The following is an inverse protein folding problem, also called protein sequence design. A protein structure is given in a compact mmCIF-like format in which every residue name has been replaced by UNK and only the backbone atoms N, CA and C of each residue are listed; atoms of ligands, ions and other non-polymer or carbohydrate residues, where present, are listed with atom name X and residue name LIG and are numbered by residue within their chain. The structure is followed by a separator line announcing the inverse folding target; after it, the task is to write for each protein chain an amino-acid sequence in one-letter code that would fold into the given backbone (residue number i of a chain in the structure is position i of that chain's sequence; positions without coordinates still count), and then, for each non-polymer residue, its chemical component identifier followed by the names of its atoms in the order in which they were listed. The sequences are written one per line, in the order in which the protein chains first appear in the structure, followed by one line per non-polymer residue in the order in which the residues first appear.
data_IF_817493270473
#
_entry.id   IF_817493270473
#
_cell.length_a   1.000
_cell.length_b   1.000
_cell.length_c   1.000
_cell.angle_alpha   90.00
_cell.angle_beta   90.00
_cell.angle_gamma   90.00
#
_symmetry.space_group_name_H-M   'P 1'
#
loop_
_entity.id
_entity.type
_entity.pdbx_description
1 polymer ?
#
# COMPACT_ATOMS: atom_id res chain seq x y z
N UNK A 1 14.79 27.06 -11.50
CA UNK A 1 15.68 25.97 -11.62
C UNK A 1 15.36 25.12 -10.72
N UNK A 2 15.76 25.84 -8.99
CA UNK A 2 15.58 24.94 -7.64
C UNK A 2 14.28 24.75 -7.33
N UNK A 3 13.25 25.31 -7.36
CA UNK A 3 11.70 25.08 -7.10
C UNK A 3 11.53 23.77 -8.13
N UNK A 4 11.38 24.01 -10.09
CA UNK A 4 11.25 22.37 -10.44
C UNK A 4 12.00 21.25 -9.58
N UNK A 5 13.56 21.65 -9.43
CA UNK A 5 14.34 20.51 -8.90
C UNK A 5 13.29 20.09 -7.55
N UNK A 6 12.67 20.74 -6.97
CA UNK A 6 12.13 20.38 -5.30
C UNK A 6 10.87 19.63 -5.76
N UNK A 7 10.11 19.87 -6.79
CA UNK A 7 8.51 19.66 -7.23
C UNK A 7 9.08 18.16 -7.73
N UNK A 8 9.69 17.86 -8.59
CA UNK A 8 10.16 16.18 -9.31
C UNK A 8 10.50 15.79 -8.00
N UNK A 9 11.57 16.04 -7.02
CA UNK A 9 11.57 15.22 -5.99
C UNK A 9 10.60 14.76 -5.08
N UNK A 10 9.28 15.59 -4.45
CA UNK A 10 8.49 15.75 -3.94
C UNK A 10 7.67 14.56 -5.09
N UNK A 11 7.27 14.85 -6.21
CA UNK A 11 6.79 13.54 -7.22
C UNK A 11 7.36 12.11 -7.29
N UNK A 12 8.61 12.17 -7.42
CA UNK A 12 8.80 11.21 -7.19
C UNK A 12 9.08 10.46 -5.51
N UNK A 13 8.85 11.33 -4.43
CA UNK A 13 8.60 10.30 -2.90
C UNK A 13 7.18 9.81 -3.01
N UNK A 14 6.29 10.30 -3.65
CA UNK A 14 5.01 10.32 -3.87
C UNK A 14 4.44 9.21 -4.42
N UNK A 15 5.13 9.00 -5.90
CA UNK A 15 5.42 7.43 -6.38
C UNK A 15 6.07 6.53 -6.21
N UNK A 16 7.27 6.50 -5.12
CA UNK A 16 7.58 5.79 -4.15
C UNK A 16 6.93 4.75 -3.52
N UNK A 17 6.59 6.09 -2.51
CA UNK A 17 5.74 5.21 -1.58
C UNK A 17 4.37 4.37 -1.50
N UNK A 18 3.64 5.62 -2.79
CA UNK A 18 2.87 4.32 -3.22
C UNK A 18 2.85 3.10 -3.96
N UNK A 19 4.20 2.96 -5.03
CA UNK A 19 4.68 2.10 -5.41
C UNK A 19 4.95 0.75 -4.40
N UNK A 20 5.55 1.19 -3.28
CA UNK A 20 5.85 0.50 -1.75
C UNK A 20 4.60 -0.08 -1.37
N UNK A 21 3.42 0.66 -1.41
CA UNK A 21 2.12 0.28 -0.28
C UNK A 21 1.66 -0.43 -1.46
N UNK A 22 1.42 -0.43 -3.09
CA UNK A 22 0.58 -1.46 -3.19
C UNK A 22 1.01 -2.69 -3.52
N UNK A 23 2.67 -2.68 -3.25
CA UNK A 23 2.99 -4.43 -3.08
C UNK A 23 2.97 -4.74 -2.00
N UNK A 24 2.87 -4.26 -0.82
CA UNK A 24 2.86 -4.79 0.48
C UNK A 24 1.59 -4.89 0.53
N UNK A 25 0.69 -4.31 1.02
CA UNK A 25 -0.89 -4.20 0.66
C UNK A 25 -1.48 -5.30 -0.39
N UNK A 26 -1.08 -5.59 -1.43
CA UNK A 26 -1.31 -6.69 -2.37
C UNK A 26 -0.95 -7.88 -1.53
N UNK A 27 -0.14 -8.12 -0.87
CA UNK A 27 1.00 -9.14 -0.14
C UNK A 27 -0.12 -9.87 0.83
N UNK A 28 -0.45 -8.60 1.81
CA UNK A 28 -1.46 -8.85 2.77
C UNK A 28 -2.71 -9.69 2.08
N UNK A 29 -3.80 -8.77 0.75
CA UNK A 29 -4.70 -9.30 0.12
C UNK A 29 -4.43 -10.65 -0.30
N UNK A 30 -3.19 -11.13 -0.42
CA UNK A 30 -2.91 -13.05 -1.07
C UNK A 30 -3.19 -13.53 0.28
N UNK A 31 -2.27 -12.85 1.30
CA UNK A 31 -2.05 -13.97 2.79
C UNK A 31 -4.00 -14.27 3.24
N UNK A 32 -4.49 -12.82 3.11
CA UNK A 32 -5.87 -12.61 3.71
C UNK A 32 -7.02 -13.55 2.53
N UNK A 33 -6.75 -13.59 1.43
CA UNK A 33 -7.28 -14.84 0.92
C UNK A 33 -7.36 -16.19 1.11
N UNK A 34 -6.39 -16.39 0.74
CA UNK A 34 -5.13 -18.02 1.34
C UNK A 34 -5.84 -18.12 2.76
N UNK A 35 -5.51 -17.47 4.00
CA UNK A 35 -6.43 -17.29 5.18
C UNK A 35 -7.48 -17.96 5.20
N UNK A 36 -8.40 -16.90 4.37
CA UNK A 36 -9.83 -17.60 3.95
C UNK A 36 -10.13 -18.79 3.53
N UNK A 37 -9.63 -19.11 2.46
CA UNK A 37 -9.87 -20.35 1.86
C UNK A 37 -9.12 -21.88 2.38
N UNK A 38 -9.00 -21.76 4.10
CA UNK A 38 -8.00 -22.72 4.83
C UNK A 38 -6.92 -23.24 4.60
N UNK A 39 -6.06 -22.39 3.67
CA UNK A 39 -4.98 -22.47 2.66
C UNK A 39 -3.82 -22.46 3.52
N UNK A 40 -3.86 -21.43 4.95
CA UNK A 40 -3.09 -20.85 5.71
C UNK A 40 -3.71 -20.51 6.93
N UNK A 41 -2.89 -21.18 7.72
CA UNK A 41 -3.20 -21.00 9.42
C UNK A 41 -2.14 -20.00 9.69
N UNK A 42 -3.26 -18.94 10.10
CA UNK A 42 -2.65 -17.46 10.88
C UNK A 42 -2.37 -17.72 12.22
N UNK A 43 -1.50 -16.70 12.70
CA UNK A 43 -1.09 -16.57 13.97
C UNK A 43 -1.97 -16.10 14.21
N UNK A 44 -2.25 -16.05 15.55
CA UNK A 44 -3.96 -15.23 16.62
C UNK A 44 -3.15 -13.51 16.60
N UNK A 45 -2.19 -13.60 16.84
CA UNK A 45 -1.45 -12.34 16.86
C UNK A 45 -1.27 -11.29 15.28
N UNK A 46 -1.21 -12.18 14.17
CA UNK A 46 -2.17 -11.10 12.96
C UNK A 46 -3.18 -12.45 12.19
N UNK A 47 -4.41 -12.18 12.47
CA UNK A 47 -5.29 -13.05 11.64
C UNK A 47 -5.89 -12.56 10.60
N UNK A 48 -7.38 -13.06 10.07
CA UNK A 48 -7.64 -12.33 8.61
C UNK A 48 -8.40 -11.31 9.29
N UNK A 49 -8.22 -10.76 10.00
CA UNK A 49 -9.17 -9.06 9.99
C UNK A 49 -7.84 -7.85 9.86
N UNK A 50 -6.62 -8.58 10.89
CA UNK A 50 -5.43 -7.99 10.67
C UNK A 50 -4.70 -7.40 9.38
N UNK A 51 -4.76 -9.01 8.59
CA UNK A 51 -4.41 -8.58 7.01
C UNK A 51 -5.18 -8.24 6.20
N UNK A 52 -6.25 -8.36 6.51
CA UNK A 52 -7.67 -7.37 5.84
C UNK A 52 -7.47 -6.07 6.11
N UNK A 53 -7.19 -5.07 7.23
CA UNK A 53 -6.83 -3.72 7.93
C UNK A 53 -5.95 -3.93 6.84
N UNK A 54 -4.57 -4.07 6.88
CA UNK A 54 -3.47 -4.05 6.23
C UNK A 54 -3.31 -3.73 5.04
N UNK A 55 -4.17 -4.88 4.45
CA UNK A 55 -4.34 -4.55 2.79
C UNK A 55 -5.19 -3.20 2.67
N UNK A 56 -6.25 -3.33 3.17
CA UNK A 56 -7.26 -1.91 2.89
C UNK A 56 -6.58 -0.47 3.28
N UNK A 57 -6.19 -0.20 3.81
CA UNK A 57 -5.37 0.42 4.37
C UNK A 57 -4.16 0.92 3.50
N UNK A 58 -3.25 0.29 2.94
CA UNK A 58 -2.42 0.44 2.01
C UNK A 58 -2.79 0.74 0.91
N UNK A 59 -3.92 -0.11 0.47
CA UNK A 59 -4.30 0.13 -1.20
C UNK A 59 -5.14 1.09 -0.95
N UNK A 60 -6.57 1.35 -0.16
CA UNK A 60 -7.54 1.86 -0.10
C UNK A 60 -7.08 3.25 -0.06
N UNK A 61 -6.47 3.58 0.89
CA UNK A 61 -6.29 5.08 1.46
C UNK A 61 -5.06 5.56 1.22
N UNK A 62 -3.72 4.58 1.34
CA UNK A 62 -2.17 5.11 1.19
C UNK A 62 -1.72 5.02 -0.29
N UNK A 63 -1.95 4.01 -0.94
CA UNK A 63 -1.60 3.74 -2.21
C UNK A 63 -2.45 4.75 -3.48
N UNK A 64 -3.64 4.79 -3.04
CA UNK A 64 -4.79 5.70 -4.05
C UNK A 64 -4.20 7.34 -3.76
N UNK A 65 -3.99 7.63 -2.69
CA UNK A 65 -3.97 8.85 -2.07
C UNK A 65 -2.69 9.39 -2.67
N UNK A 66 -1.90 8.99 -2.22
CA UNK A 66 -0.36 9.13 -2.96
C UNK A 66 -0.30 8.92 -4.18
N UNK A 67 -0.48 8.37 -4.95
CA UNK A 67 -0.34 7.76 -6.10
C UNK A 67 -1.15 9.08 -7.07
N UNK A 68 -2.52 9.75 -6.83
CA UNK A 68 -3.28 10.07 -7.25
C UNK A 68 -2.49 11.89 -6.93
N UNK A 69 -2.27 11.97 -5.92
CA UNK A 69 -0.88 13.52 -5.77
C UNK A 69 -0.37 13.32 -6.27
N UNK A 70 0.92 12.18 -6.16
CA UNK A 70 1.94 12.10 -7.47
C UNK A 70 1.65 12.35 -8.78
N UNK A 71 0.65 11.91 -9.26
CA UNK A 71 0.17 12.71 -10.50
C UNK A 71 -0.48 13.70 -10.85
N UNK A 72 -0.70 14.13 -9.54
CA UNK A 72 -1.60 15.68 -9.76
C UNK A 72 -1.11 16.85 -9.38
N UNK A 73 0.51 16.30 -8.81
CA UNK A 73 1.68 17.68 -8.01
C UNK A 73 2.53 17.72 -9.55
#
# INVERSE_FOLDING_TARGET
MEQQRAENRLILAYLYVALVSVFIGTFFGLLQVTSRAGLFQTPSWFDYYRMLTAHGVLLALVFTTLFISGLST
#
